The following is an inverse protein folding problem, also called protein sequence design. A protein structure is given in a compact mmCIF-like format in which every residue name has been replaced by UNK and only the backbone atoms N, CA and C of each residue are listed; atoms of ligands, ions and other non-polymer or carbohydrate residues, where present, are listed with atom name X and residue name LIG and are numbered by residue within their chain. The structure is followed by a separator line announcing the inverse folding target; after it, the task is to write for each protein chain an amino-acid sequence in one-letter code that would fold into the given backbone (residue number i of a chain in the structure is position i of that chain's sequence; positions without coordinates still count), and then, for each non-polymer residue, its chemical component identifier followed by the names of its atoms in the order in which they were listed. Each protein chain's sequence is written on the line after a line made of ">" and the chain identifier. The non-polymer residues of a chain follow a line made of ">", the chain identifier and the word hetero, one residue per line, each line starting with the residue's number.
data_IF_377152538896
#
_entry.id   IF_377152538896
#
_cell.length_a   1.000
_cell.length_b   1.000
_cell.length_c   1.000
_cell.angle_alpha   90.00
_cell.angle_beta   90.00
_cell.angle_gamma   90.00
#
_symmetry.space_group_name_H-M   'P 1'
#
loop_
_entity.id
_entity.type
_entity.pdbx_description
1 polymer ?
#
# COMPACT_ATOMS: atom_id res chain seq x y z
N UNK A 1 -18.19 15.01 16.53
CA UNK A 1 -18.91 14.44 14.79
C UNK A 1 -18.95 15.21 14.02
N UNK A 2 -18.94 17.09 14.29
CA UNK A 2 -18.63 17.46 12.98
C UNK A 2 -17.12 17.61 12.70
N UNK A 3 -16.28 17.56 12.79
CA UNK A 3 -14.87 17.48 12.43
C UNK A 3 -14.74 16.30 11.65
N UNK A 4 -15.25 15.27 12.10
CA UNK A 4 -14.88 13.57 11.33
C UNK A 4 -16.08 14.25 10.50
N UNK A 5 -16.91 14.51 10.04
CA UNK A 5 -17.37 14.98 8.66
C UNK A 5 -17.28 15.39 7.73
N UNK A 6 -16.19 16.84 8.05
CA UNK A 6 -15.60 17.79 7.73
C UNK A 6 -14.41 17.61 6.80
N UNK A 7 -14.12 16.51 8.10
CA UNK A 7 -12.48 15.71 7.43
C UNK A 7 -12.78 14.46 6.66
N UNK A 8 -14.28 13.90 6.12
CA UNK A 8 -14.21 12.73 5.64
C UNK A 8 -15.00 13.14 4.06
N UNK A 9 -15.42 14.44 4.04
CA UNK A 9 -16.45 15.16 2.89
C UNK A 9 -15.23 15.69 2.12
N UNK A 10 -13.98 16.20 2.84
CA UNK A 10 -12.58 17.28 2.10
C UNK A 10 -11.95 15.74 1.42
N UNK A 11 -11.73 14.57 1.87
CA UNK A 11 -10.95 13.85 1.02
C UNK A 11 -11.42 12.33 0.75
N UNK A 12 -12.61 12.29 1.47
CA UNK A 12 -13.15 10.70 1.30
C UNK A 12 -14.41 10.49 0.47
N UNK A 13 -14.98 11.58 0.48
CA UNK A 13 -16.55 11.47 0.23
C UNK A 13 -16.80 11.51 -1.38
N UNK A 14 -15.79 11.73 -2.13
CA UNK A 14 -16.05 11.47 -3.81
C UNK A 14 -15.57 10.16 -4.21
N UNK A 15 -14.66 10.22 -3.33
CA UNK A 15 -14.00 8.44 -3.44
C UNK A 15 -14.97 7.09 -3.50
N UNK A 16 -15.81 7.19 -2.61
CA UNK A 16 -16.40 6.56 -1.90
C UNK A 16 -17.96 7.01 -2.31
N UNK A 17 -18.44 8.15 -2.77
CA UNK A 17 -19.52 8.80 -3.16
C UNK A 17 -20.31 8.63 -1.89
N UNK A 18 -20.25 8.74 -0.88
CA UNK A 18 -20.71 8.95 0.41
C UNK A 18 -20.46 10.01 0.98
N UNK A 19 -21.25 10.93 1.59
CA UNK A 19 -21.09 12.38 2.60
C UNK A 19 -21.85 12.09 3.68
N UNK A 20 -21.19 12.92 4.58
CA UNK A 20 -21.38 13.36 5.76
C UNK A 20 -21.19 11.78 7.01
N UNK A 21 -20.24 10.75 6.85
CA UNK A 21 -19.90 9.77 7.05
C UNK A 21 -19.24 10.28 8.69
N UNK A 22 -19.56 9.73 9.84
CA UNK A 22 -19.05 9.83 11.16
C UNK A 22 -18.03 8.75 11.53
N UNK A 23 -17.65 7.83 10.58
CA UNK A 23 -16.64 6.51 10.90
C UNK A 23 -15.26 7.23 11.43
N UNK A 24 -14.48 8.02 10.89
CA UNK A 24 -13.50 8.40 11.66
C UNK A 24 -13.52 9.02 13.06
N UNK A 25 -15.42 9.00 13.80
CA UNK A 25 -15.27 9.40 15.18
C UNK A 25 -15.82 8.36 15.57
N UNK A 26 -15.93 7.30 15.04
CA UNK A 26 -16.57 5.84 15.63
C UNK A 26 -15.69 4.70 15.76
N UNK A 27 -14.47 4.34 14.78
CA UNK A 27 -13.16 3.50 14.75
C UNK A 27 -12.61 3.39 15.87
N UNK A 28 -12.96 2.25 16.33
CA UNK A 28 -12.01 2.07 17.16
C UNK A 28 -10.60 2.74 17.44
N UNK A 29 -9.49 1.67 16.29
CA UNK A 29 -8.26 2.10 16.23
C UNK A 29 -7.94 3.56 15.96
N UNK A 30 -8.96 4.92 15.37
CA UNK A 30 -8.70 5.84 15.72
C UNK A 30 -8.40 6.67 16.58
N UNK A 31 -9.57 6.21 17.16
CA UNK A 31 -9.87 7.01 18.79
C UNK A 31 -9.09 6.08 20.22
N UNK A 32 -8.85 5.08 20.02
CA UNK A 32 -7.93 4.49 20.92
C UNK A 32 -6.74 4.34 20.72
N UNK A 33 -6.28 4.39 19.62
CA UNK A 33 -4.90 4.42 19.19
C UNK A 33 -4.82 5.17 17.87
N UNK A 34 -4.45 6.45 18.23
CA UNK A 34 -3.63 7.56 17.71
C UNK A 34 -2.75 6.85 16.85
N UNK A 35 -3.01 7.19 15.20
CA UNK A 35 -1.85 7.14 14.21
C UNK A 35 -1.25 6.07 13.93
N UNK A 36 -2.13 4.88 14.55
CA UNK A 36 -2.25 2.97 14.40
C UNK A 36 -2.57 2.80 12.97
N UNK A 37 -3.56 3.45 12.58
CA UNK A 37 -3.90 3.36 11.24
C UNK A 37 -3.02 3.46 10.64
N UNK A 38 -2.18 4.54 10.25
CA UNK A 38 -1.10 4.85 9.03
C UNK A 38 -0.29 3.72 8.70
N UNK A 39 -0.36 2.54 9.90
CA UNK A 39 0.31 1.74 9.71
C UNK A 39 0.43 0.83 9.02
N UNK A 40 -1.01 0.43 8.77
CA UNK A 40 -1.88 -0.53 7.28
C UNK A 40 -0.62 0.01 5.76
N UNK A 41 -1.07 1.31 5.54
CA UNK A 41 -0.79 2.00 4.30
C UNK A 41 0.42 1.89 3.87
N UNK A 42 1.38 2.16 5.26
CA UNK A 42 2.85 2.43 5.23
C UNK A 42 3.41 0.62 5.18
N UNK A 43 2.76 -0.28 6.07
CA UNK A 43 2.79 -1.38 5.62
C UNK A 43 2.69 -2.04 4.24
N UNK A 44 1.78 -1.67 3.39
CA UNK A 44 2.02 -2.25 1.93
C UNK A 44 3.43 -1.27 0.79
N UNK A 45 3.62 -0.34 1.63
CA UNK A 45 4.77 0.21 0.62
C UNK A 45 5.56 0.05 0.93
N UNK A 46 6.14 -0.96 2.23
CA UNK A 46 7.37 -1.78 2.68
C UNK A 46 7.01 -3.26 1.97
N UNK A 47 5.93 -3.40 2.19
CA UNK A 47 5.63 -4.71 1.63
C UNK A 47 6.27 -4.91 -0.37
N UNK A 48 5.42 -3.99 -0.95
CA UNK A 48 6.02 -3.59 -2.42
C UNK A 48 7.61 -3.57 -2.60
N UNK A 49 8.14 -2.76 -1.95
CA UNK A 49 9.72 -2.40 -1.69
C UNK A 49 10.27 -3.56 -1.17
N UNK A 50 9.51 -4.79 -0.45
CA UNK A 50 10.55 -5.78 -0.45
C UNK A 50 10.14 -7.00 -1.34
N UNK A 51 9.15 -7.02 -1.87
CA UNK A 51 8.62 -8.22 -2.85
C UNK A 51 9.55 -7.50 -3.96
N UNK A 52 10.03 -6.33 -4.60
CA UNK A 52 10.86 -6.11 -5.12
C UNK A 52 11.89 -6.32 -5.14
N UNK A 53 13.06 -5.96 -3.68
CA UNK A 53 14.49 -6.19 -3.61
C UNK A 53 14.44 -8.25 -3.41
N UNK A 54 12.98 -8.52 -3.27
CA UNK A 54 13.14 -9.65 -3.34
C UNK A 54 13.50 -10.79 -4.74
N UNK A 55 12.88 -10.36 -5.60
CA UNK A 55 13.17 -10.75 -7.01
C UNK A 55 14.18 -11.15 -7.36
N UNK A 56 14.34 -12.86 -7.83
CA UNK A 56 15.64 -13.25 -8.38
C UNK A 56 16.32 -13.58 -7.58
N UNK A 57 16.17 -13.35 -6.01
CA UNK A 57 16.88 -14.24 -4.59
C UNK A 57 16.54 -15.17 -4.60
N UNK A 58 17.14 -16.14 -3.53
CA UNK A 58 16.85 -16.27 -2.45
C UNK A 58 16.23 -15.93 -1.28
N UNK A 59 14.79 -16.61 -1.46
CA UNK A 59 13.82 -16.05 -0.28
C UNK A 59 14.26 -16.31 0.89
N UNK A 60 15.00 -17.70 1.05
CA UNK A 60 15.49 -17.65 2.66
C UNK A 60 16.80 -16.78 3.42
N UNK A 61 17.38 -17.09 1.96
CA UNK A 61 18.59 -16.54 2.65
C UNK A 61 18.35 -14.31 2.92
N UNK A 62 17.61 -13.88 2.27
CA UNK A 62 17.21 -12.80 2.47
C UNK A 62 16.33 -12.25 3.65
N UNK A 63 15.50 -13.71 3.83
CA UNK A 63 14.64 -13.56 4.96
C UNK A 63 15.45 -13.54 6.11
N UNK A 64 16.09 -14.06 6.04
CA UNK A 64 17.39 -14.42 7.29
C UNK A 64 17.91 -13.25 7.39
N UNK A 65 18.67 -12.92 6.53
CA UNK A 65 19.50 -11.20 6.74
C UNK A 65 18.29 -10.21 6.86
N UNK A 66 17.47 -10.14 6.70
CA UNK A 66 16.28 -9.20 7.07
C UNK A 66 16.15 -9.61 8.61
N UNK A 67 15.79 -10.48 8.85
CA UNK A 67 15.13 -10.48 10.47
C UNK A 67 16.28 -10.70 11.57
N UNK A 68 17.61 -10.74 11.06
CA UNK A 68 18.88 -10.81 11.51
C UNK A 68 19.01 -9.18 12.02
N UNK A 69 18.75 -8.11 11.61
CA UNK A 69 18.91 -6.66 11.31
C UNK A 69 18.56 -6.38 12.99
N UNK A 70 17.97 -7.63 13.50
CA UNK A 70 17.17 -6.99 14.87
C UNK A 70 16.55 -5.56 14.69
N UNK A 71 16.45 -5.23 16.23
CA UNK A 71 15.16 -3.88 16.74
C UNK A 71 16.42 -2.83 16.41
N UNK A 72 16.07 -2.15 15.17
CA UNK A 72 16.89 -1.06 15.24
C UNK A 72 15.84 0.03 14.17
N UNK A 73 16.05 1.10 14.54
CA UNK A 73 15.46 2.61 14.37
C UNK A 73 15.19 2.01 12.89
N UNK A 74 13.88 2.61 12.20
CA UNK A 74 12.95 2.33 11.07
C UNK A 74 13.68 2.45 9.46
N UNK A 75 14.52 3.58 9.43
CA UNK A 75 15.21 4.09 8.95
C UNK A 75 16.15 3.14 8.31
N UNK A 76 17.12 2.84 9.27
CA UNK A 76 18.23 2.23 9.11
C UNK A 76 17.88 0.54 8.40
N UNK A 77 16.65 0.13 9.18
CA UNK A 77 16.10 -1.16 8.95
C UNK A 77 15.44 -1.11 7.28
N UNK A 78 14.89 0.32 6.89
CA UNK A 78 14.74 0.13 5.25
C UNK A 78 16.14 0.32 4.28
N UNK A 79 17.10 1.16 4.95
CA UNK A 79 18.43 0.87 4.31
C UNK A 79 18.99 -0.95 4.10
N UNK A 80 19.02 -1.10 5.30
CA UNK A 80 19.50 -2.57 5.43
C UNK A 80 18.23 -3.56 4.28
N UNK A 81 16.93 -3.59 5.12
CA UNK A 81 16.50 -4.36 4.23
C UNK A 81 16.21 -4.44 3.03
N UNK A 82 16.30 -2.97 2.07
CA UNK A 82 15.41 -2.91 0.98
C UNK A 82 16.80 -1.72 0.07
N UNK A 83 18.01 -1.22 0.97
CA UNK A 83 18.46 -0.57 0.54
C UNK A 83 18.47 1.06 -0.57
N UNK A 84 16.86 0.90 0.13
CA UNK A 84 16.27 2.54 0.06
C UNK A 84 15.18 3.31 0.85
N UNK A 85 14.84 4.07 1.04
CA UNK A 85 14.27 5.01 2.08
C UNK A 85 12.63 4.39 1.76
N UNK A 86 12.07 4.82 2.64
CA UNK A 86 10.31 4.55 2.08
C UNK A 86 9.71 4.98 1.13
N UNK A 87 9.47 3.97 0.16
CA UNK A 87 8.70 4.74 -1.24
C UNK A 87 7.51 3.89 -1.33
N UNK A 88 6.57 5.00 -2.37
CA UNK A 88 5.50 4.54 -3.10
C UNK A 88 6.14 3.86 -4.49
N UNK A 89 6.87 4.23 -4.82
CA UNK A 89 7.41 4.27 -6.22
C UNK A 89 6.86 2.28 -6.94
N UNK A 90 7.73 1.65 -6.08
CA UNK A 90 6.87 -0.13 -6.39
C UNK A 90 5.42 -0.37 -6.01
N UNK A 91 4.63 0.22 -5.69
CA UNK A 91 3.65 0.49 -5.53
C UNK A 91 2.81 0.58 -6.48
N UNK A 92 2.87 2.00 -6.79
CA UNK A 92 2.53 2.39 -8.00
C UNK A 92 3.17 1.66 -9.55
N UNK A 93 4.11 1.73 -9.48
CA UNK A 93 4.47 0.75 -10.78
C UNK A 93 3.82 -0.59 -10.49
N UNK A 94 3.64 -1.61 -9.61
CA UNK A 94 3.08 -2.75 -9.79
C UNK A 94 1.40 -2.47 -9.93
N UNK A 95 0.83 -1.20 -9.33
CA UNK A 95 -0.51 -0.95 -10.04
C UNK A 95 -0.74 -0.68 -11.50
N UNK A 96 0.40 0.20 -12.17
CA UNK A 96 0.47 0.29 -13.48
C UNK A 96 0.76 -0.95 -14.22
N UNK A 97 1.39 -1.23 -13.76
CA UNK A 97 1.80 -3.20 -14.87
C UNK A 97 0.62 -3.93 -14.84
N UNK A 98 -0.07 -3.91 -13.81
CA UNK A 98 -1.50 -4.83 -13.65
C UNK A 98 -2.44 -3.62 -14.07
N UNK A 99 -2.60 -3.05 -14.12
CA UNK A 99 -3.71 -1.85 -15.11
C UNK A 99 -3.25 -2.33 -16.54
N UNK A 100 -1.98 -2.07 -17.17
CA UNK A 100 -1.80 -2.64 -18.55
C UNK A 100 -1.93 -3.82 -18.59
N UNK A 101 -2.21 -4.63 -18.23
CA UNK A 101 -1.98 -5.96 -18.34
C UNK A 101 -3.61 -6.34 -18.53
N UNK A 102 -4.68 -5.70 -17.42
CA UNK A 102 -6.04 -5.69 -18.26
C UNK A 102 -6.69 -4.88 -19.04
N UNK A 103 -6.04 -3.73 -19.51
CA UNK A 103 -6.22 -3.67 -20.88
C UNK A 103 -5.37 -4.50 -22.05
N UNK A 104 -4.79 -5.22 -21.69
CA UNK A 104 -4.40 -6.16 -22.90
C UNK A 104 -5.64 -7.00 -23.08
N UNK A 105 -5.75 -7.87 -21.86
CA UNK A 105 -6.87 -8.98 -22.06
C UNK A 105 -8.34 -8.39 -22.75
N UNK A 106 -8.75 -6.92 -22.41
CA UNK A 106 -10.04 -6.53 -22.55
C UNK A 106 -9.77 -6.25 -24.30
N UNK A 107 -8.83 -6.22 -24.73
CA UNK A 107 -8.36 -5.86 -26.41
C UNK A 107 -8.60 -6.66 -26.90
N UNK A 108 -7.63 -7.78 -26.35
CA UNK A 108 -7.97 -9.44 -27.27
C UNK A 108 -9.38 -10.08 -26.74
N UNK A 109 -10.58 -9.65 -26.02
CA UNK A 109 -11.42 -10.30 -25.55
C UNK A 109 -12.16 -10.07 -27.41
N UNK A 110 -12.29 -8.30 -27.43
CA UNK A 110 -12.65 -7.28 -28.38
C UNK A 110 -12.66 -8.13 -29.49
N UNK A 111 -11.47 -9.02 -30.09
CA UNK A 111 -11.06 -9.16 -31.09
C UNK A 111 -11.50 -10.63 -31.25
N UNK A 112 -12.01 -11.18 -30.08
CA UNK A 112 -12.31 -12.54 -30.42
C UNK A 112 -13.95 -12.49 -30.63
N UNK A 113 -14.56 -11.79 -30.39
CA UNK A 113 -16.04 -11.25 -30.78
C UNK A 113 -16.59 -10.78 -32.32
N UNK A 114 -15.42 -10.51 -33.03
CA UNK A 114 -15.50 -9.99 -34.61
C UNK A 114 -15.07 -11.34 -35.60
N UNK A 115 -15.05 -12.48 -35.09
CA UNK A 115 -14.89 -13.62 -35.99
C UNK A 115 -16.25 -14.67 -35.28
#
# INVERSE_FOLDING_TARGET
>A
MKIAKDVWNEFFADTFEIKDSTILAIYSHMIAYPLYLSAYPIGHLIEFQLEKQLEGKNMGEEMERIYCAGRIIPQLWMKNAVNTKLSGAPMLEAVQNALDALVEVEDLDKNVEDF
#
